data_IF_926824319666
#
_entry.id   IF_926824319666
#
_cell.length_a   1.000
_cell.length_b   1.000
_cell.length_c   1.000
_cell.angle_alpha   90.00
_cell.angle_beta   90.00
_cell.angle_gamma   90.00
#
_symmetry.space_group_name_H-M   'P 1'
#
loop_
_entity.id
_entity.type
_entity.pdbx_description
1 polymer ?
#
# COMPACT_ATOMS: atom_id res chain seq x y z
N UNK A 1 3.22 2.38 29.98
CA UNK A 1 2.26 1.82 29.72
C UNK A 1 2.39 1.94 27.98
N UNK A 2 4.04 1.93 27.25
CA UNK A 2 4.05 1.87 25.78
C UNK A 2 4.21 0.78 25.23
N UNK A 3 3.94 -0.54 25.97
CA UNK A 3 4.55 -1.32 24.70
C UNK A 3 3.11 -2.45 24.58
N UNK A 4 2.07 -2.30 25.08
CA UNK A 4 0.74 -2.55 24.35
C UNK A 4 0.33 -1.79 23.30
N UNK A 5 0.25 -0.68 22.87
CA UNK A 5 0.02 0.26 22.14
C UNK A 5 0.72 0.10 20.63
N UNK A 6 1.87 -0.23 21.17
CA UNK A 6 2.54 -0.78 19.40
C UNK A 6 2.20 -1.87 19.33
N UNK A 7 1.75 -2.90 19.98
CA UNK A 7 1.02 -4.32 19.58
C UNK A 7 -0.03 -4.11 18.92
N UNK A 8 -1.17 -3.36 19.72
CA UNK A 8 -2.13 -3.17 18.95
C UNK A 8 -2.30 -2.40 17.77
N UNK A 9 -1.05 -1.59 17.71
CA UNK A 9 -1.11 -0.66 16.63
C UNK A 9 -0.55 -1.08 15.60
N UNK A 10 0.36 -1.98 15.98
CA UNK A 10 1.09 -3.30 14.64
C UNK A 10 -0.42 -3.69 14.42
N UNK A 11 -0.36 -4.84 14.93
CA UNK A 11 -2.16 -5.68 14.18
C UNK A 11 -3.06 -5.18 13.46
N UNK A 12 -3.51 -3.59 13.93
CA UNK A 12 -4.55 -2.83 13.37
C UNK A 12 -3.98 -2.78 11.88
N UNK A 13 -2.53 -2.11 11.67
CA UNK A 13 -2.10 -1.96 10.40
C UNK A 13 -1.78 -3.32 10.06
N UNK A 14 -1.64 -4.38 10.12
CA UNK A 14 -1.41 -5.61 9.19
C UNK A 14 -3.32 -6.12 8.93
N UNK A 15 -4.16 -5.65 9.90
CA UNK A 15 -4.94 -6.21 9.57
C UNK A 15 -5.83 -5.07 8.37
N UNK A 16 -5.34 -3.95 8.24
CA UNK A 16 -5.64 -2.68 7.43
C UNK A 16 -4.62 -3.41 5.61
N UNK A 17 -3.93 -3.54 5.97
CA UNK A 17 -2.80 -4.58 5.27
C UNK A 17 -3.92 -5.42 4.27
N UNK A 18 -4.00 -6.64 5.34
CA UNK A 18 -4.75 -7.59 4.59
C UNK A 18 -6.25 -7.53 4.01
N UNK A 19 -6.78 -6.46 4.60
CA UNK A 19 -7.95 -6.05 3.93
C UNK A 19 -8.16 -5.17 2.88
N UNK A 20 -7.15 -4.23 2.42
CA UNK A 20 -6.86 -3.95 1.26
C UNK A 20 -6.39 -4.46 0.31
N UNK A 21 -5.76 -5.73 0.23
CA UNK A 21 -5.18 -6.91 0.04
C UNK A 21 -6.58 -7.39 -1.04
N UNK A 22 -7.59 -7.60 -0.45
CA UNK A 22 -8.39 -8.52 -0.67
C UNK A 22 -9.17 -7.47 -1.53
N UNK A 23 -9.38 -6.52 -1.71
CA UNK A 23 -9.70 -5.70 -1.99
C UNK A 23 -9.64 -5.05 -3.60
N UNK A 24 -8.18 -5.12 -3.56
CA UNK A 24 -7.60 -5.01 -4.53
C UNK A 24 -7.61 -6.03 -5.66
N UNK A 25 -7.36 -7.22 -5.13
CA UNK A 25 -7.47 -9.20 -5.71
C UNK A 25 -9.15 -9.02 -6.24
N UNK A 26 -10.09 -8.77 -5.08
CA UNK A 26 -11.49 -8.30 -5.81
C UNK A 26 -12.04 -7.50 -7.09
N UNK A 27 -11.21 -6.39 -6.83
CA UNK A 27 -11.96 -5.15 -7.88
C UNK A 27 -11.23 -5.42 -8.90
N UNK A 28 -10.00 -6.61 -9.25
CA UNK A 28 -9.21 -6.85 -10.35
C UNK A 28 -10.10 -8.21 -11.00
N UNK A 29 -10.34 -9.22 -10.18
CA UNK A 29 -11.21 -10.23 -10.23
C UNK A 29 -13.02 -9.29 -11.19
N UNK A 30 -13.11 -8.53 -10.42
CA UNK A 30 -14.40 -7.61 -11.28
C UNK A 30 -14.43 -6.89 -12.44
N UNK A 31 -13.06 -6.99 -13.23
CA UNK A 31 -12.73 -6.10 -14.08
C UNK A 31 -12.71 -4.75 -13.70
N UNK A 32 -12.30 -4.16 -12.97
CA UNK A 32 -11.93 -2.56 -12.40
C UNK A 32 -10.93 -2.34 -12.15
N UNK A 33 -9.56 -2.73 -13.09
CA UNK A 33 -8.25 -2.75 -12.49
C UNK A 33 -7.61 -0.99 -12.12
N UNK A 34 -7.86 0.11 -13.32
CA UNK A 34 -8.30 1.40 -12.90
C UNK A 34 -8.73 1.63 -11.10
N UNK A 35 -9.61 0.94 -10.72
CA UNK A 35 -9.82 0.86 -9.49
C UNK A 35 -8.99 0.16 -8.31
N UNK A 36 -8.77 -0.48 -8.54
CA UNK A 36 -7.46 -2.02 -7.71
C UNK A 36 -6.56 -0.88 -7.94
N UNK A 37 -6.09 -1.15 -8.89
CA UNK A 37 -4.68 0.67 -9.22
C UNK A 37 -4.58 1.82 -7.83
N UNK A 38 -5.07 2.10 -7.95
CA UNK A 38 -5.40 3.55 -6.76
C UNK A 38 -6.14 3.31 -5.27
N UNK A 39 -6.74 1.68 -5.21
CA UNK A 39 -6.50 1.53 -3.99
C UNK A 39 -5.00 0.87 -3.39
N UNK A 40 -4.55 0.61 -4.71
CA UNK A 40 -2.91 -0.40 -4.63
C UNK A 40 -2.03 1.00 -3.48
N UNK A 41 -2.25 2.17 -4.90
CA UNK A 41 -1.88 3.11 -4.58
C UNK A 41 -1.70 4.37 -3.73
N UNK A 42 -3.14 4.34 -2.79
CA UNK A 42 -3.10 4.58 -1.33
C UNK A 42 -2.75 3.86 -0.23
N UNK A 43 -2.85 2.64 -0.11
CA UNK A 43 -1.92 1.37 0.60
C UNK A 43 -0.71 1.54 0.66
N UNK A 44 0.32 1.62 -0.61
CA UNK A 44 0.93 2.38 -0.71
C UNK A 44 1.37 3.56 -0.03
N UNK A 45 0.98 4.72 0.40
CA UNK A 45 0.90 5.82 0.76
C UNK A 45 0.72 5.43 2.16
N UNK A 46 -0.16 4.92 2.31
CA UNK A 46 -0.47 4.90 4.11
C UNK A 46 0.47 3.94 5.00
N UNK A 47 1.45 3.16 4.32
CA UNK A 47 2.41 2.26 4.57
C UNK A 47 3.30 3.43 4.55
N UNK A 48 3.98 3.75 3.73
CA UNK A 48 4.71 5.30 3.57
C UNK A 48 4.59 6.01 4.92
N UNK A 49 3.22 6.47 5.08
CA UNK A 49 2.82 7.08 6.46
C UNK A 49 3.44 6.59 7.98
N UNK A 50 2.83 5.05 7.66
CA UNK A 50 2.75 4.49 8.83
C UNK A 50 4.40 4.48 9.23
N UNK A 51 5.56 4.37 7.94
CA UNK A 51 6.48 4.54 8.58
C UNK A 51 7.40 5.59 8.61
N UNK A 52 7.12 6.57 8.50
CA UNK A 52 7.31 7.70 8.54
C UNK A 52 7.39 7.93 10.97
N UNK A 53 6.08 7.24 10.94
CA UNK A 53 5.41 7.39 12.30
C UNK A 53 6.15 6.50 13.25
N UNK A 54 6.20 4.77 12.94
CA UNK A 54 7.04 4.01 13.47
C UNK A 54 8.82 3.81 12.78
N UNK A 55 9.36 4.69 12.93
CA UNK A 55 10.70 5.15 12.57
C UNK A 55 11.25 3.35 13.41
N UNK A 56 11.22 2.78 14.47
CA UNK A 56 11.75 1.36 14.59
C UNK A 56 12.57 0.29 13.82
N UNK A 57 13.64 0.00 13.76
CA UNK A 57 14.43 -1.02 13.17
C UNK A 57 13.91 -2.26 12.96
N UNK A 58 12.64 -2.68 13.78
CA UNK A 58 12.03 -3.46 13.56
C UNK A 58 10.46 -3.82 12.90
N UNK A 59 10.65 -2.92 11.83
CA UNK A 59 9.63 -2.52 11.10
C UNK A 59 9.58 -3.95 10.27
N UNK A 60 8.35 -4.02 9.60
CA UNK A 60 8.41 -5.20 8.56
C UNK A 60 9.07 -5.02 7.34
N UNK A 61 9.56 -3.82 7.06
CA UNK A 61 10.23 -3.30 5.31
C UNK A 61 11.55 -3.04 5.27
N UNK A 62 12.22 -2.99 6.75
CA UNK A 62 13.23 -2.46 7.12
C UNK A 62 14.43 -1.89 5.95
N UNK A 63 14.68 -1.60 5.52
CA UNK A 63 15.95 -0.99 4.43
C UNK A 63 16.91 -0.01 6.02
N UNK A 64 17.90 -0.68 5.50
CA UNK A 64 18.79 -0.11 6.13
C UNK A 64 18.61 1.70 7.14
N UNK A 65 17.94 2.28 5.82
CA UNK A 65 17.45 4.14 6.29
C UNK A 65 16.12 3.52 5.99
N UNK A 66 14.91 4.35 7.24
CA UNK A 66 14.01 4.10 6.83
C UNK A 66 13.11 5.43 6.28
N UNK A 67 14.08 6.62 5.86
CA UNK A 67 13.91 7.68 4.97
C UNK A 67 14.10 6.65 3.08
N UNK A 68 14.67 6.21 2.91
CA UNK A 68 14.42 5.60 1.49
C UNK A 68 13.29 4.65 1.37
N UNK A 69 13.02 4.30 1.98
CA UNK A 69 12.29 2.99 1.71
C UNK A 69 10.87 4.28 1.48
N UNK A 70 10.41 5.30 2.68
CA UNK A 70 9.44 6.01 2.83
C UNK A 70 9.46 7.02 1.17
N UNK A 71 10.61 7.48 0.47
CA UNK A 71 10.63 7.76 -0.42
C UNK A 71 9.84 6.94 -1.66
N UNK A 72 10.48 5.45 -1.45
CA UNK A 72 10.35 4.86 -2.46
C UNK A 72 8.62 4.07 -2.56
N UNK A 73 8.06 3.94 -0.99
CA UNK A 73 6.63 4.07 -1.06
C UNK A 73 6.09 5.11 -1.37
N UNK A 74 6.48 6.29 -1.42
CA UNK A 74 5.33 7.41 -2.08
C UNK A 74 5.87 7.66 -3.49
N UNK A 75 6.76 7.29 -3.88
CA UNK A 75 7.20 7.83 -5.54
C UNK A 75 6.26 6.76 -6.27
N UNK A 76 6.65 5.23 -5.35
CA UNK A 76 5.56 4.44 -6.14
C UNK A 76 4.05 4.49 -5.96
N UNK A 77 3.97 4.69 -4.96
CA UNK A 77 2.21 5.37 -4.85
C UNK A 77 2.06 6.83 -6.15
N UNK A 78 2.53 7.58 -6.22
CA UNK A 78 2.43 8.26 -7.09
C UNK A 78 2.64 7.64 -8.81
N UNK A 79 3.32 7.07 -8.96
CA UNK A 79 3.85 6.85 -9.98
C UNK A 79 2.50 5.72 -10.53
N UNK A 80 1.72 4.50 -9.22
CA UNK A 80 0.92 3.76 -9.69
C UNK A 80 -0.60 4.71 -9.79
N UNK A 81 -0.29 5.91 -9.33
CA UNK A 81 -1.49 6.65 -9.26
C UNK A 81 -1.28 7.08 -10.47
N UNK A 82 -0.96 7.75 -11.05
CA UNK A 82 -0.53 8.54 -12.28
C UNK A 82 -0.90 7.28 -13.83
N UNK A 83 -0.41 6.25 -13.33
CA UNK A 83 -0.47 4.94 -14.55
C UNK A 83 -1.64 4.23 -14.26
N UNK A 84 -2.58 4.45 -13.06
CA UNK A 84 -3.77 3.84 -13.08
C UNK A 84 -4.79 3.64 -14.31
N UNK A 85 -5.01 5.42 -14.49
CA UNK A 85 -5.84 5.22 -16.08
C UNK A 85 -5.40 4.66 -16.97
N UNK A 86 -4.05 4.16 -16.85
CA UNK A 86 -3.50 3.33 -18.29
C UNK A 86 -3.87 2.11 -17.96
N UNK A 87 -3.61 1.40 -17.09
CA UNK A 87 -3.73 -0.15 -16.72
C UNK A 87 -5.24 -0.38 -17.44
N UNK A 88 -5.89 0.38 -17.65
CA UNK A 88 -7.31 -0.25 -18.42
C UNK A 88 -7.52 0.01 -20.18
N UNK A 89 -5.94 0.42 -20.11
CA UNK A 89 -5.93 0.95 -22.15
C UNK A 89 -5.43 -0.36 -22.58
N UNK A 90 -4.64 -1.56 -21.65
CA UNK A 90 -3.97 -2.36 -22.36
C UNK A 90 -4.63 -4.07 -21.88
N UNK A 91 -5.43 -4.04 -21.21
CA UNK A 91 -6.05 -4.96 -21.07
C UNK A 91 -7.82 -4.80 -21.92
N UNK A 92 -7.22 -5.90 -22.91
CA UNK A 92 -8.64 -6.27 -23.80
C UNK A 92 -9.58 -6.77 -23.12
N UNK A 93 -10.48 -6.24 -22.64
CA UNK A 93 -11.67 -6.51 -22.14
C UNK A 93 -11.81 -7.91 -23.43
N UNK A 94 -11.79 -8.87 -23.27
CA UNK A 94 -12.40 -9.63 -24.05
C UNK A 94 -13.55 -10.26 -24.52
N UNK A 95 -14.54 -9.07 -24.21
CA UNK A 95 -15.88 -9.26 -25.01
C UNK A 95 -15.32 -9.31 -26.49
#
# INVERSE_FOLDING_TARGET
>A
MGLSNNRLWRRGCTALVIIGIICIVTLGYIGHPVFACRVFALMLLSLGVYRLLDRSPKAWCAVRSWWLDCIALFSLSIALFILAPYGGIIMPTGL
#
